data_IF_167659041388
#
_entry.id   IF_167659041388
#
_cell.length_a   1.000
_cell.length_b   1.000
_cell.length_c   1.000
_cell.angle_alpha   90.00
_cell.angle_beta   90.00
_cell.angle_gamma   90.00
#
_symmetry.space_group_name_H-M   'P 1'
#
loop_
_entity.id
_entity.type
_entity.pdbx_description
1 polymer ?
#
# COMPACT_ATOMS: atom_id res chain seq x y z
N UNK A 1 21.00 16.98 -18.88
CA UNK A 1 19.55 17.07 -18.06
C UNK A 1 20.20 17.23 -16.62
N UNK A 2 19.65 17.99 -15.61
CA UNK A 2 19.88 17.86 -14.34
C UNK A 2 19.11 16.68 -13.37
N UNK A 3 19.67 16.42 -13.15
CA UNK A 3 18.59 14.89 -12.20
C UNK A 3 18.49 15.87 -10.97
N UNK A 4 16.73 15.19 -10.89
CA UNK A 4 16.33 15.79 -10.31
C UNK A 4 15.97 15.05 -9.18
N UNK A 5 16.17 14.90 -8.00
CA UNK A 5 15.72 14.21 -6.38
C UNK A 5 14.98 14.56 -6.02
N UNK A 6 14.30 13.77 -4.82
CA UNK A 6 13.07 13.73 -3.93
C UNK A 6 12.70 14.89 -3.18
N UNK A 7 14.36 15.77 -2.77
CA UNK A 7 14.53 16.73 -2.09
C UNK A 7 14.23 18.27 -2.59
N UNK A 8 14.68 18.39 -4.21
CA UNK A 8 14.67 19.22 -5.11
C UNK A 8 12.66 19.43 -5.80
N UNK A 9 12.11 18.79 -4.90
CA UNK A 9 11.09 18.98 -5.26
C UNK A 9 9.69 19.35 -4.56
N UNK A 10 10.00 19.71 -2.94
CA UNK A 10 9.74 20.36 -1.99
C UNK A 10 10.72 21.05 -0.82
N UNK A 11 9.82 21.78 -0.39
CA UNK A 11 11.11 23.37 0.50
C UNK A 11 11.52 22.20 1.30
N UNK A 12 12.72 23.24 1.71
CA UNK A 12 13.47 22.67 3.13
C UNK A 12 13.20 22.43 4.11
N UNK A 13 11.87 22.52 4.39
CA UNK A 13 11.31 22.91 5.76
C UNK A 13 9.90 21.41 5.68
N UNK A 14 9.94 20.74 4.69
CA UNK A 14 9.07 19.93 4.57
C UNK A 14 8.64 18.75 5.14
N UNK A 15 9.94 18.46 5.84
CA UNK A 15 9.84 16.88 6.74
C UNK A 15 9.18 17.88 8.30
N UNK A 16 9.82 18.80 9.03
CA UNK A 16 8.89 19.71 9.99
C UNK A 16 7.78 19.99 9.73
N UNK A 17 7.04 20.77 8.47
CA UNK A 17 5.57 20.55 8.59
C UNK A 17 5.20 19.12 7.92
N UNK A 18 5.50 17.95 7.53
CA UNK A 18 5.01 16.75 7.78
C UNK A 18 4.86 16.06 9.43
N UNK A 19 5.96 16.30 9.64
CA UNK A 19 6.02 16.34 11.40
C UNK A 19 4.38 16.74 12.36
N UNK A 20 4.80 18.25 12.31
CA UNK A 20 3.42 19.57 12.59
C UNK A 20 2.25 18.91 11.82
N UNK A 21 1.92 18.20 11.45
CA UNK A 21 0.57 17.79 10.44
C UNK A 21 0.54 16.41 11.51
N UNK A 22 0.99 15.54 11.67
CA UNK A 22 1.42 14.44 11.88
C UNK A 22 1.48 14.29 13.51
N UNK A 23 1.67 15.58 14.00
CA UNK A 23 1.64 15.92 15.49
C UNK A 23 0.13 16.52 15.65
N UNK A 24 -0.59 17.13 14.98
CA UNK A 24 -1.36 17.76 15.53
C UNK A 24 -2.91 16.93 14.85
N UNK A 25 -2.52 15.73 14.17
CA UNK A 25 -3.69 14.43 13.94
C UNK A 25 -2.74 12.82 14.64
N UNK A 26 -3.10 13.34 16.44
CA UNK A 26 -2.35 12.04 16.90
C UNK A 26 -3.10 10.38 17.13
N UNK A 27 -4.17 10.76 16.66
CA UNK A 27 -5.05 9.42 16.22
C UNK A 27 -4.87 9.00 14.56
N UNK A 28 -3.53 9.23 13.55
CA UNK A 28 -3.47 9.36 12.48
C UNK A 28 -4.15 9.83 11.94
N UNK A 29 -3.78 10.05 10.59
CA UNK A 29 -4.59 11.10 9.42
C UNK A 29 -4.37 10.30 8.17
N UNK A 30 -5.26 9.91 7.20
CA UNK A 30 -5.20 9.43 5.89
C UNK A 30 -4.29 10.21 4.65
N UNK A 31 -3.47 9.01 3.80
CA UNK A 31 -2.91 10.10 2.89
C UNK A 31 -3.66 10.73 2.01
N UNK A 32 -4.83 10.84 1.60
CA UNK A 32 -5.82 11.60 0.81
C UNK A 32 -5.51 12.86 1.95
N UNK A 33 -6.22 12.98 3.01
CA UNK A 33 -6.45 13.91 3.87
C UNK A 33 -4.98 14.59 3.89
N UNK A 34 -3.50 13.90 4.17
CA UNK A 34 -2.59 14.67 4.14
C UNK A 34 -2.07 15.22 2.91
N UNK A 35 -2.21 14.63 1.51
CA UNK A 35 -2.05 15.40 0.22
C UNK A 35 -2.92 16.63 0.51
N UNK A 36 -4.28 16.70 0.87
CA UNK A 36 -5.22 18.12 0.94
C UNK A 36 -4.51 18.60 1.86
N UNK A 37 -4.24 18.85 2.94
CA UNK A 37 -3.92 19.65 4.01
C UNK A 37 -2.12 20.09 3.26
N UNK A 38 -1.23 19.12 2.42
CA UNK A 38 0.24 19.45 1.83
C UNK A 38 -0.63 20.40 0.83
N UNK A 39 -1.53 20.43 -0.04
CA UNK A 39 -1.97 21.06 -1.11
C UNK A 39 -2.70 22.43 -0.53
N UNK A 40 -2.89 22.65 0.60
CA UNK A 40 -3.33 24.04 1.07
C UNK A 40 -2.45 24.49 2.06
N UNK A 41 -0.91 24.23 2.45
CA UNK A 41 -0.16 24.38 3.02
C UNK A 41 0.95 24.69 2.67
N UNK A 42 1.28 24.49 1.11
CA UNK A 42 2.23 24.88 0.14
C UNK A 42 1.79 25.30 -1.27
N UNK A 43 1.13 26.45 -0.93
CA UNK A 43 0.74 26.61 -2.01
C UNK A 43 2.05 27.19 -3.47
N UNK A 44 1.95 26.63 -4.40
CA UNK A 44 3.19 26.72 -5.63
C UNK A 44 3.83 25.32 -5.74
N UNK A 45 3.64 24.14 -4.60
CA UNK A 45 4.42 23.50 -4.81
C UNK A 45 3.76 22.16 -5.65
N UNK A 46 4.30 21.26 -5.63
CA UNK A 46 3.58 20.12 -6.80
C UNK A 46 2.12 19.31 -6.41
N UNK A 47 2.23 19.52 -4.81
CA UNK A 47 0.63 19.29 -4.27
C UNK A 47 -0.57 20.02 -4.87
N UNK A 48 -0.28 21.60 -4.59
CA UNK A 48 -1.24 22.72 -5.01
C UNK A 48 -1.38 22.59 -6.06
N UNK A 49 -0.71 21.66 -7.31
CA UNK A 49 -1.04 21.67 -8.83
C UNK A 49 -2.46 21.43 -9.12
N UNK A 50 -3.30 22.50 -10.09
CA UNK A 50 -4.46 22.39 -10.37
C UNK A 50 -4.91 20.74 -10.69
N UNK A 51 -5.54 19.79 -10.44
CA UNK A 51 -5.88 18.55 -10.91
C UNK A 51 -4.80 17.29 -11.05
N UNK A 52 -3.97 18.03 -9.68
CA UNK A 52 -2.77 16.76 -9.02
C UNK A 52 -3.70 16.01 -8.52
N UNK A 53 -4.38 15.78 -8.26
CA UNK A 53 -5.11 14.62 -7.11
C UNK A 53 -6.37 14.23 -8.02
N UNK A 54 -6.53 14.28 -8.76
CA UNK A 54 -7.37 13.61 -10.19
C UNK A 54 -6.72 12.74 -11.80
N UNK A 55 -5.75 13.30 -11.80
CA UNK A 55 -4.81 12.83 -12.66
C UNK A 55 -3.94 11.91 -12.41
N UNK A 56 -3.79 10.22 -13.40
CA UNK A 56 -3.54 9.61 -12.91
C UNK A 56 -1.79 9.58 -12.53
N UNK A 57 -0.75 9.84 -13.39
CA UNK A 57 0.39 9.99 -13.07
C UNK A 57 0.58 10.88 -11.85
N UNK A 58 0.31 11.99 -11.96
CA UNK A 58 0.22 13.31 -10.88
C UNK A 58 0.16 12.84 -9.35
N UNK A 59 -1.29 12.16 -9.51
CA UNK A 59 -1.38 11.47 -8.17
C UNK A 59 -0.37 10.15 -7.68
N UNK A 60 -0.25 9.22 -8.79
CA UNK A 60 1.07 8.60 -8.72
C UNK A 60 2.61 9.25 -8.35
N UNK A 61 2.71 10.15 -8.86
CA UNK A 61 3.76 10.86 -8.22
C UNK A 61 3.98 11.54 -6.95
N UNK A 62 2.51 11.87 -6.71
CA UNK A 62 2.24 12.79 -5.38
C UNK A 62 2.57 11.70 -4.19
N UNK A 63 2.07 10.42 -4.56
CA UNK A 63 1.61 9.37 -3.55
C UNK A 63 3.33 8.97 -3.58
N UNK A 64 4.06 8.67 -4.61
CA UNK A 64 5.31 8.46 -4.50
C UNK A 64 6.18 9.38 -3.60
N UNK A 65 6.36 10.57 -4.22
CA UNK A 65 6.93 11.17 -3.28
C UNK A 65 6.71 11.77 -2.01
N UNK A 66 5.11 11.51 -1.38
CA UNK A 66 5.19 11.99 -0.01
C UNK A 66 5.23 10.27 0.68
N UNK A 67 5.13 9.22 0.06
CA UNK A 67 5.74 8.21 1.10
C UNK A 67 7.00 7.94 1.30
N UNK A 68 8.10 8.49 0.47
CA UNK A 68 9.40 8.89 -0.04
C UNK A 68 9.96 9.34 0.78
N UNK A 69 9.16 10.75 1.34
CA UNK A 69 9.37 11.60 1.87
C UNK A 69 8.99 11.30 3.82
N UNK A 70 7.81 10.61 3.98
CA UNK A 70 7.76 9.72 4.94
C UNK A 70 8.70 8.49 5.97
N UNK A 71 9.01 7.91 4.65
CA UNK A 71 10.09 6.54 4.98
C UNK A 71 11.92 7.77 5.10
N UNK A 72 11.88 8.80 5.04
CA UNK A 72 13.07 9.22 5.78
C UNK A 72 12.77 10.53 6.73
N UNK A 73 11.30 10.55 6.92
CA UNK A 73 11.08 11.21 8.29
C UNK A 73 10.75 10.18 9.33
N UNK A 74 10.85 8.57 9.09
CA UNK A 74 10.74 7.59 10.18
C UNK A 74 12.04 7.23 10.71
N UNK A 75 13.19 7.57 9.58
CA UNK A 75 14.59 7.37 10.00
C UNK A 75 14.47 8.76 11.11
N UNK A 76 14.44 10.07 10.59
CA UNK A 76 15.10 11.08 11.38
C UNK A 76 13.95 10.99 12.69
N UNK A 77 12.96 10.64 12.91
CA UNK A 77 12.34 10.84 14.60
C UNK A 77 12.83 9.27 14.97
N UNK A 78 13.14 8.36 14.60
CA UNK A 78 13.13 7.10 15.42
C UNK A 78 14.89 7.61 16.28
N UNK A 79 15.13 8.08 15.93
CA UNK A 79 16.01 8.49 17.13
C UNK A 79 15.89 9.32 18.42
N UNK A 80 14.41 10.03 18.29
CA UNK A 80 13.83 10.72 19.25
C UNK A 80 12.93 9.47 19.83
N UNK A 81 13.12 8.51 19.89
CA UNK A 81 12.47 7.41 20.39
C UNK A 81 11.16 7.82 19.75
N UNK A 82 10.98 7.69 18.91
CA UNK A 82 9.37 7.93 18.32
C UNK A 82 9.22 6.76 17.23
N UNK A 83 7.99 6.74 16.82
CA UNK A 83 7.72 5.70 15.49
C UNK A 83 6.59 5.95 14.14
N UNK A 84 7.04 6.30 13.04
CA UNK A 84 5.81 6.41 12.24
C UNK A 84 4.92 5.23 11.68
N UNK A 85 3.95 5.09 11.88
CA UNK A 85 3.14 4.37 11.24
C UNK A 85 3.03 4.91 9.56
N UNK A 86 3.34 3.83 8.79
CA UNK A 86 2.67 4.51 7.22
C UNK A 86 1.78 3.19 6.37
N UNK A 87 0.71 3.91 6.56
CA UNK A 87 -0.11 3.07 6.16
C UNK A 87 -1.21 4.29 5.03
N UNK A 88 -1.03 3.50 3.66
CA UNK A 88 -2.34 4.22 2.90
C UNK A 88 -3.68 5.17 3.91
N UNK A 89 -4.29 4.39 4.58
CA UNK A 89 -5.19 4.70 5.46
C UNK A 89 -5.26 5.46 6.52
N UNK A 90 -4.11 5.37 7.25
CA UNK A 90 -3.42 5.56 8.51
C UNK A 90 -1.92 6.17 8.37
N UNK A 91 -1.81 7.05 8.71
CA UNK A 91 -0.70 6.95 8.44
C UNK A 91 -0.27 8.42 10.18
N UNK A 92 0.72 7.75 11.17
CA UNK A 92 0.66 8.34 12.74
C UNK A 92 2.15 8.25 12.86
N UNK A 93 2.39 9.27 13.59
CA UNK A 93 3.78 9.06 14.84
C UNK A 93 2.90 8.56 16.11
N UNK A 94 3.94 8.08 16.69
CA UNK A 94 3.91 7.25 18.15
C UNK A 94 4.74 7.45 19.20
N UNK A 95 4.95 7.49 19.94
CA UNK A 95 6.00 7.09 21.27
C UNK A 95 6.36 5.66 20.75
N UNK A 96 7.56 5.68 21.37
CA UNK A 96 8.20 4.02 20.79
C UNK A 96 8.30 3.56 22.45
N UNK A 97 7.57 2.68 22.87
CA UNK A 97 7.60 2.12 24.33
C UNK A 97 9.11 1.51 24.81
N UNK A 98 9.60 1.78 25.38
CA UNK A 98 11.03 1.29 26.21
C UNK A 98 11.07 -0.24 25.72
N UNK A 99 12.67 -0.56 24.94
CA UNK A 99 12.80 -1.59 24.87
C UNK A 99 12.41 -2.60 23.64
N UNK A 100 11.36 -1.83 22.60
CA UNK A 100 11.55 -2.35 21.11
C UNK A 100 12.32 -1.68 20.70
N UNK A 101 13.51 -2.45 20.13
CA UNK A 101 14.09 -1.74 19.12
C UNK A 101 13.86 -1.20 18.07
N UNK A 102 14.18 -0.45 17.24
CA UNK A 102 13.81 -0.38 15.41
C UNK A 102 13.95 -1.32 15.43
N UNK A 103 13.20 -2.36 14.89
CA UNK A 103 13.17 -3.47 14.12
C UNK A 103 12.75 -2.99 12.72
N UNK A 104 13.99 -2.60 11.69
CA UNK A 104 13.31 -2.12 10.69
C UNK A 104 13.24 -3.82 9.80
N UNK A 105 11.82 -4.20 10.20
CA UNK A 105 11.84 -5.27 9.33
C UNK A 105 12.18 -4.82 8.01
N UNK A 106 12.57 -5.79 7.33
CA UNK A 106 12.58 -5.81 5.94
C UNK A 106 11.41 -5.32 5.21
N UNK A 107 11.14 -4.29 4.90
CA UNK A 107 9.66 -3.45 4.46
C UNK A 107 10.15 -3.27 3.19
N UNK A 108 9.52 -4.38 2.36
CA UNK A 108 9.51 -4.07 1.17
C UNK A 108 9.69 -2.56 0.18
N UNK A 109 8.25 -2.02 1.16
CA UNK A 109 7.37 -1.00 0.13
C UNK A 109 8.44 0.18 0.85
N UNK A 110 9.33 0.08 2.03
CA UNK A 110 10.43 0.93 1.84
C UNK A 110 11.67 1.19 1.14
N UNK A 111 11.95 -0.25 0.89
CA UNK A 111 12.98 -0.12 -0.48
C UNK A 111 12.02 0.49 -1.64
N UNK A 112 10.94 0.00 -1.85
CA UNK A 112 10.20 0.48 -3.37
C UNK A 112 10.29 2.19 -3.46
N UNK A 113 9.63 3.09 -2.42
CA UNK A 113 10.04 4.08 -1.72
C UNK A 113 10.70 4.79 -2.07
N UNK A 114 11.78 4.45 -1.86
CA UNK A 114 13.03 5.08 -1.39
C UNK A 114 14.43 4.99 -2.46
N UNK A 115 13.50 3.55 -3.61
CA UNK A 115 14.21 3.74 -5.24
C UNK A 115 13.30 4.69 -5.94
N UNK A 116 14.18 5.97 -6.01
CA UNK A 116 13.99 7.08 -6.61
C UNK A 116 13.72 7.02 -8.80
N UNK A 117 14.80 5.40 -8.98
CA UNK A 117 14.28 5.40 -10.36
C UNK A 117 12.94 4.55 -10.46
N UNK A 118 12.29 4.25 -9.64
CA UNK A 118 10.60 3.79 -9.89
C UNK A 118 10.05 5.30 -10.46
N UNK A 119 10.26 6.16 -9.41
CA UNK A 119 9.18 7.39 -9.56
C UNK A 119 9.72 8.16 -11.26
N UNK A 120 11.17 8.13 -11.61
CA UNK A 120 11.11 8.58 -13.04
C UNK A 120 11.06 7.58 -13.87
N UNK A 121 10.89 6.36 -14.06
CA UNK A 121 10.67 5.70 -15.02
C UNK A 121 9.38 5.41 -15.21
N UNK A 122 8.32 5.50 -14.34
CA UNK A 122 6.95 5.38 -14.07
C UNK A 122 6.24 6.28 -15.08
N UNK A 123 5.52 6.12 -16.08
CA UNK A 123 4.73 6.91 -17.15
C UNK A 123 3.79 6.91 -17.31
N UNK A 124 2.54 7.38 -17.71
CA UNK A 124 1.25 7.57 -18.01
C UNK A 124 0.60 5.68 -18.09
N UNK A 125 1.32 5.02 -19.29
CA UNK A 125 0.91 4.08 -19.37
C UNK A 125 0.94 3.07 -18.52
N UNK A 126 2.27 3.06 -17.78
CA UNK A 126 2.30 2.25 -16.40
C UNK A 126 1.82 2.24 -15.75
N UNK A 127 1.36 3.67 -15.31
CA UNK A 127 0.03 4.27 -13.79
C UNK A 127 -1.60 3.42 -14.50
N UNK A 128 -1.40 3.70 -16.10
CA UNK A 128 -2.72 2.96 -16.50
C UNK A 128 -2.86 1.31 -16.51
N UNK A 129 -1.70 0.62 -16.82
CA UNK A 129 -2.04 -0.55 -16.72
C UNK A 129 -1.82 -0.61 -15.00
N UNK A 130 -1.33 0.19 -14.29
CA UNK A 130 -1.38 -0.55 -12.42
C UNK A 130 -3.02 0.07 -12.30
N UNK A 131 -3.75 0.89 -12.68
CA UNK A 131 -4.79 1.21 -12.82
C UNK A 131 -5.93 0.18 -13.44
N UNK A 132 -5.70 -0.41 -14.36
CA UNK A 132 -6.50 -1.30 -15.56
C UNK A 132 -6.34 -2.97 -14.61
N UNK A 133 -5.41 -3.11 -14.14
CA UNK A 133 -5.29 -3.94 -13.40
C UNK A 133 -5.78 -4.27 -11.94
N UNK A 134 -6.00 -2.89 -10.82
CA UNK A 134 -6.87 -2.89 -10.05
C UNK A 134 -8.41 -2.99 -10.24
N UNK A 135 -8.61 -1.92 -11.31
CA UNK A 135 -10.12 -2.63 -11.68
C UNK A 135 -10.65 -3.73 -12.05
N UNK A 136 -9.25 -4.15 -13.09
CA UNK A 136 -9.57 -5.63 -13.51
C UNK A 136 -9.83 -6.94 -12.11
N UNK A 137 -8.87 -6.37 -11.56
CA UNK A 137 -8.97 -6.62 -9.79
C UNK A 137 -10.23 -6.43 -9.11
N UNK A 138 -10.68 -5.43 -9.31
CA UNK A 138 -12.16 -5.11 -8.96
C UNK A 138 -13.93 -5.43 -9.77
N UNK A 139 -13.30 -5.71 -10.82
CA UNK A 139 -14.34 -5.89 -11.79
C UNK A 139 -15.03 -7.00 -11.19
N UNK A 140 -16.44 -7.11 -11.76
CA UNK A 140 -16.81 -8.10 -11.59
C UNK A 140 -16.99 -9.51 -11.79
N UNK A 141 -16.08 -10.56 -10.86
CA UNK A 141 -15.44 -11.67 -11.20
C UNK A 141 -16.67 -12.52 -11.79
N UNK A 142 -16.18 -12.80 -13.03
CA UNK A 142 -16.57 -13.70 -13.60
C UNK A 142 -17.06 -15.42 -13.28
N UNK A 143 -17.89 -15.68 -14.08
CA UNK A 143 -18.28 -17.34 -13.33
C UNK A 143 -17.38 -18.35 -13.99
N UNK A 144 -16.51 -17.85 -14.72
CA UNK A 144 -15.32 -18.67 -14.72
C UNK A 144 -14.57 -18.82 -13.95
N UNK A 145 -14.13 -17.55 -13.10
CA UNK A 145 -12.83 -17.29 -12.34
C UNK A 145 -13.60 -17.81 -10.87
N UNK A 146 -14.75 -18.05 -10.46
CA UNK A 146 -15.47 -18.05 -9.68
C UNK A 146 -15.60 -19.85 -9.49
N UNK A 147 -15.60 -20.53 -10.80
CA UNK A 147 -15.44 -22.25 -11.23
C UNK A 147 -13.94 -21.78 -11.15
N UNK A 148 -13.19 -22.01 -11.38
CA UNK A 148 -11.61 -21.76 -11.04
C UNK A 148 -11.48 -21.69 -9.75
N UNK A 149 -11.96 -20.73 -9.34
CA UNK A 149 -11.59 -20.73 -8.06
C UNK A 149 -12.16 -21.42 -7.03
N UNK A 150 -13.36 -22.14 -6.99
CA UNK A 150 -14.06 -23.51 -6.44
C UNK A 150 -13.01 -24.71 -6.35
N UNK A 151 -12.64 -24.67 -7.67
CA UNK A 151 -11.90 -25.69 -8.24
C UNK A 151 -11.01 -26.01 -7.55
N UNK A 152 -10.17 -24.92 -7.70
CA UNK A 152 -8.73 -24.98 -6.52
C UNK A 152 -8.87 -25.20 -4.81
N UNK A 153 -10.41 -25.00 -4.62
CA UNK A 153 -10.61 -25.18 -3.39
C UNK A 153 -11.55 -26.54 -3.04
N UNK A 154 -11.17 -27.34 -4.29
CA UNK A 154 -12.01 -28.87 -3.82
C UNK A 154 -13.48 -28.89 -3.88
N UNK A 155 -14.27 -27.08 -4.60
CA UNK A 155 -15.68 -27.96 -4.41
C UNK A 155 -16.67 -27.65 -5.59
N UNK A 156 -17.50 -28.19 -5.58
CA UNK A 156 -17.92 -28.43 -7.09
C UNK A 156 -19.30 -27.06 -7.04
N UNK A 157 -19.44 -26.41 -6.01
CA UNK A 157 -19.95 -25.37 -5.73
C UNK A 157 -19.82 -24.26 -4.86
N UNK A 158 -20.41 -23.22 -4.72
CA UNK A 158 -20.29 -22.37 -3.17
C UNK A 158 -20.82 -22.89 -2.27
N UNK A 159 -19.75 -23.38 -1.74
CA UNK A 159 -20.04 -24.19 -0.30
C UNK A 159 -20.49 -22.43 0.92
N UNK A 160 -21.06 -23.00 2.18
CA UNK A 160 -21.38 -21.89 3.54
C UNK A 160 -19.70 -20.59 3.79
N UNK A 161 -19.94 -20.00 3.82
CA UNK A 161 -18.61 -19.26 4.54
C UNK A 161 -17.97 -19.93 4.94
N UNK A 162 -18.04 -20.58 6.38
CA UNK A 162 -17.64 -21.26 7.39
C UNK A 162 -16.50 -22.39 6.87
N UNK A 163 -17.56 -22.93 5.89
CA UNK A 163 -17.00 -24.38 5.55
C UNK A 163 -15.71 -24.09 4.30
N UNK A 164 -16.13 -22.92 3.43
CA UNK A 164 -14.42 -22.03 2.48
C UNK A 164 -13.78 -21.70 3.44
N UNK A 165 -13.62 -21.20 4.95
CA UNK A 165 -12.68 -20.57 5.36
C UNK A 165 -11.98 -21.83 6.47
N UNK A 166 -12.41 -22.94 6.61
CA UNK A 166 -12.00 -24.22 7.16
C UNK A 166 -11.72 -24.77 6.11
N UNK A 167 -12.14 -25.14 4.55
CA UNK A 167 -11.80 -25.76 3.76
C UNK A 167 -9.83 -25.02 3.72
N UNK A 168 -10.07 -23.72 3.20
CA UNK A 168 -8.75 -22.51 3.13
C UNK A 168 -7.72 -23.26 4.35
N UNK A 169 -7.83 -23.21 5.30
CA UNK A 169 -6.81 -23.42 6.85
C UNK A 169 -6.63 -24.83 6.30
N UNK A 170 -7.19 -25.82 5.93
CA UNK A 170 -6.60 -27.31 5.59
C UNK A 170 -5.88 -27.16 4.41
N UNK A 171 -6.16 -26.15 3.36
CA UNK A 171 -4.91 -26.14 2.19
C UNK A 171 -4.07 -25.80 2.70
N UNK A 172 -4.03 -24.25 3.01
CA UNK A 172 -2.60 -24.28 3.36
C UNK A 172 -1.92 -24.57 4.61
N UNK A 173 -2.31 -25.23 5.55
CA UNK A 173 -1.92 -26.09 6.51
C UNK A 173 -0.69 -27.33 5.69
N UNK A 174 -1.44 -27.69 4.54
CA UNK A 174 -0.89 -28.78 4.25
C UNK A 174 0.22 -28.63 2.67
N UNK A 175 -0.12 -27.03 2.52
CA UNK A 175 0.70 -26.90 1.12
C UNK A 175 1.78 -25.64 1.82
N UNK A 176 1.71 -25.65 3.11
CA UNK A 176 2.86 -24.54 3.70
C UNK A 176 4.20 -24.91 3.05
N UNK A 177 5.04 -23.68 2.90
CA UNK A 177 6.02 -23.94 2.20
C UNK A 177 7.15 -24.39 3.91
N UNK A 178 6.89 -23.65 4.50
CA UNK A 178 8.22 -24.61 6.23
C UNK A 178 7.54 -25.95 6.40
N UNK A 179 6.23 -26.71 5.82
CA UNK A 179 5.73 -27.96 5.68
C UNK A 179 6.32 -28.83 4.74
N UNK A 180 7.14 -28.51 3.89
CA UNK A 180 7.35 -29.04 2.58
C UNK A 180 6.79 -28.73 1.49
N UNK A 181 5.25 -27.79 1.80
CA UNK A 181 4.75 -27.45 0.58
C UNK A 181 5.04 -26.49 -0.58
N UNK A 182 4.49 -26.42 -1.75
CA UNK A 182 4.78 -25.88 -2.61
C UNK A 182 4.53 -23.75 -2.50
N UNK A 183 4.93 -23.49 -2.71
CA UNK A 183 5.16 -21.78 -2.72
C UNK A 183 3.72 -21.28 -3.49
N UNK A 184 3.77 -22.03 -4.98
CA UNK A 184 2.87 -21.58 -6.14
C UNK A 184 1.66 -22.37 -5.71
N UNK A 185 1.74 -23.19 -5.04
CA UNK A 185 0.38 -24.27 -4.94
C UNK A 185 -0.60 -23.44 -3.47
N UNK A 186 0.54 -22.53 -2.21
CA UNK A 186 0.14 -21.66 -1.33
C UNK A 186 -0.22 -20.51 -1.68
N UNK A 187 0.17 -19.87 -3.08
CA UNK A 187 -0.21 -18.33 -3.72
C UNK A 187 -1.76 -18.97 -3.97
N UNK A 188 -1.70 -20.14 -5.17
CA UNK A 188 -3.00 -20.20 -5.45
C UNK A 188 -4.34 -20.27 -4.82
N UNK A 189 -3.92 -20.95 -3.89
CA UNK A 189 -4.67 -21.19 -3.08
C UNK A 189 -5.72 -19.91 -1.98
N UNK A 190 -4.70 -18.70 -1.87
CA UNK A 190 -4.59 -17.61 -1.66
C UNK A 190 -5.40 -16.72 -2.22
N UNK A 191 -5.09 -16.92 -3.69
CA UNK A 191 -5.88 -16.49 -4.78
C UNK A 191 -7.51 -16.66 -4.90
N UNK A 192 -7.59 -17.51 -4.87
CA UNK A 192 -8.62 -18.14 -5.17
C UNK A 192 -9.81 -18.44 -4.06
N UNK A 193 -9.06 -17.69 -2.80
CA UNK A 193 -9.99 -17.87 -1.51
C UNK A 193 -10.48 -15.90 -1.65
N UNK A 194 -9.72 -15.31 -2.02
CA UNK A 194 -9.44 -13.88 -2.38
C UNK A 194 -10.77 -13.80 -3.63
N UNK A 195 -10.96 -14.56 -4.52
CA UNK A 195 -12.05 -14.32 -5.54
C UNK A 195 -13.06 -14.48 -4.88
N UNK A 196 -13.29 -16.37 -4.22
CA UNK A 196 -14.80 -16.05 -3.59
C UNK A 196 -15.09 -15.26 -2.30
N UNK A 197 -14.13 -14.77 -1.72
CA UNK A 197 -14.65 -13.85 -0.65
C UNK A 197 -14.99 -12.78 -1.25
N UNK A 198 -14.82 -12.37 -2.83
CA UNK A 198 -15.71 -11.41 -3.27
C UNK A 198 -16.80 -11.51 -3.43
N UNK A 199 -16.89 -12.76 -4.43
CA UNK A 199 -17.99 -13.80 -4.67
C UNK A 199 -19.05 -13.05 -3.52
N UNK A 200 -18.78 -13.73 -2.37
CA UNK A 200 -19.72 -13.83 -1.24
C UNK A 200 -20.35 -12.23 -0.86
N UNK A 201 -19.41 -11.53 -0.94
CA UNK A 201 -19.59 -9.91 -0.71
C UNK A 201 -20.82 -9.30 -1.77
N UNK A 202 -20.72 -9.50 -2.66
CA UNK A 202 -21.83 -9.44 -3.94
C UNK A 202 -23.12 -10.19 -4.24
N UNK A 203 -23.30 -11.40 -3.00
CA UNK A 203 -24.32 -11.88 -3.16
C UNK A 203 -25.10 -11.92 -1.43
#
# INVERSE_FOLDING_TARGET
MTEVYPQDLVPDEFSAQLRAILQAHPQGISEHQLLQLLAEQLPGSLFAEPGALREPLQLFRLHFLLFNRLYHLADEVAEEQLSLDIHVLKIALRARPPGEAAVQLDDPLRRYYQDWEQWRQTNADDVQHLLDGFWRGRGAISDAEVEQALEVMGFDRAPAPAALKQRYRSLLSRHHPDRGGSTAQAQEINRAMLILQRYYRKT
#
